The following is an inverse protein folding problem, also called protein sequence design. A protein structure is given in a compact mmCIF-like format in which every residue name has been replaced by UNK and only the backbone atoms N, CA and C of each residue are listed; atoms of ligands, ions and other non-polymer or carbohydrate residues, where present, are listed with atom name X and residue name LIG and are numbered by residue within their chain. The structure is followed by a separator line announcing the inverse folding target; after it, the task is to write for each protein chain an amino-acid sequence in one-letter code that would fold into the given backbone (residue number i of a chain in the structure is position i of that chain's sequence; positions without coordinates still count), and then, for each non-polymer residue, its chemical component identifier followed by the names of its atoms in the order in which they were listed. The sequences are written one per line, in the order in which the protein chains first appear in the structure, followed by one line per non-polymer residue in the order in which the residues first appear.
data_IF_876046312836
#
_entry.id   IF_876046312836
#
_cell.length_a   1.000
_cell.length_b   1.000
_cell.length_c   1.000
_cell.angle_alpha   90.00
_cell.angle_beta   90.00
_cell.angle_gamma   90.00
#
_symmetry.space_group_name_H-M   'P 1'
#
loop_
_entity.id
_entity.type
_entity.pdbx_description
1 polymer ?
#
# COMPACT_ATOMS: atom_id res chain seq x y z
N UNK A 1 43.41 64.90 -35.65
CA UNK A 1 41.97 65.14 -36.60
C UNK A 1 41.16 64.23 -35.82
N UNK A 2 40.61 64.71 -35.12
CA UNK A 2 39.18 65.32 -34.93
C UNK A 2 37.94 64.41 -35.43
N UNK A 3 37.04 64.66 -34.81
CA UNK A 3 35.52 64.69 -35.22
C UNK A 3 34.89 63.34 -35.72
N UNK A 4 34.10 62.60 -35.36
CA UNK A 4 32.33 62.74 -34.75
C UNK A 4 31.51 62.69 -35.99
N UNK A 5 30.60 61.69 -36.51
CA UNK A 5 28.80 61.78 -36.49
C UNK A 5 28.54 60.13 -36.08
N UNK A 6 28.18 59.79 -34.86
CA UNK A 6 26.56 60.05 -34.68
C UNK A 6 25.12 59.28 -35.92
N UNK A 7 24.82 58.56 -35.57
CA UNK A 7 23.73 58.14 -36.10
C UNK A 7 22.97 57.10 -34.94
N UNK A 8 21.72 57.82 -34.90
CA UNK A 8 20.54 57.13 -33.63
C UNK A 8 19.67 56.07 -34.56
N UNK A 9 18.93 55.52 -34.08
CA UNK A 9 17.52 55.09 -33.77
C UNK A 9 17.86 53.34 -33.12
N UNK A 10 16.33 53.02 -32.80
CA UNK A 10 15.27 53.54 -31.88
C UNK A 10 14.71 52.61 -30.96
N UNK A 11 14.23 52.97 -29.72
CA UNK A 11 13.62 51.89 -28.82
C UNK A 11 12.27 51.63 -29.15
N UNK A 12 11.86 50.68 -29.30
CA UNK A 12 10.52 50.04 -29.52
C UNK A 12 9.78 49.83 -27.94
N UNK A 13 9.14 50.69 -27.03
CA UNK A 13 8.37 50.11 -25.75
C UNK A 13 7.36 49.89 -26.11
N UNK A 14 6.99 48.30 -26.21
CA UNK A 14 6.17 47.35 -26.19
C UNK A 14 5.18 47.49 -24.87
N UNK A 15 4.09 47.94 -24.02
CA UNK A 15 3.00 48.50 -23.30
C UNK A 15 2.49 47.02 -23.55
N UNK A 16 2.81 46.20 -22.25
CA UNK A 16 2.07 44.71 -21.87
C UNK A 16 0.65 45.65 -21.05
N UNK A 17 -0.27 45.17 -21.16
CA UNK A 17 -1.29 45.60 -20.22
C UNK A 17 -0.94 44.52 -19.19
N UNK A 18 -1.21 45.01 -17.81
CA UNK A 18 -1.58 44.23 -16.90
C UNK A 18 -3.30 43.38 -16.54
N UNK A 19 -3.21 41.96 -16.61
CA UNK A 19 -4.61 41.79 -16.16
C UNK A 19 -5.05 42.18 -14.75
N UNK A 20 -5.86 42.68 -14.24
CA UNK A 20 -6.26 42.63 -13.33
C UNK A 20 -6.56 41.61 -12.29
N UNK A 21 -6.17 41.24 -10.93
CA UNK A 21 -6.14 40.11 -10.29
C UNK A 21 -7.74 40.42 -10.22
N UNK A 22 -8.47 39.14 -10.46
CA UNK A 22 -9.70 38.42 -9.99
C UNK A 22 -9.79 38.05 -8.52
N UNK A 23 -10.45 38.50 -7.57
CA UNK A 23 -10.91 38.27 -6.18
C UNK A 23 -11.83 36.64 -6.26
N UNK A 24 -10.94 35.77 -6.43
CA UNK A 24 -11.75 34.15 -5.81
C UNK A 24 -11.95 34.72 -4.62
N UNK A 25 -13.57 33.85 -4.74
CA UNK A 25 -13.94 33.90 -3.35
C UNK A 25 -13.45 32.55 -2.23
N UNK A 26 -12.81 32.67 -1.49
CA UNK A 26 -12.17 31.59 -0.62
C UNK A 26 -13.30 30.59 -0.33
N UNK A 27 -13.01 29.37 -1.59
CA UNK A 27 -13.82 28.06 -1.38
C UNK A 27 -13.13 27.36 0.27
N UNK A 28 -13.55 26.93 1.14
CA UNK A 28 -13.33 26.21 2.51
C UNK A 28 -12.98 25.66 2.31
N UNK A 29 -11.50 26.03 2.23
CA UNK A 29 -10.00 24.59 2.32
C UNK A 29 -10.20 23.74 3.65
N UNK A 30 -10.84 22.70 3.64
CA UNK A 30 -10.44 21.49 5.09
C UNK A 30 -9.16 21.79 5.08
N UNK A 31 -9.51 21.97 6.39
CA UNK A 31 -7.41 21.76 6.80
C UNK A 31 -6.84 20.54 6.89
N UNK A 32 -5.60 20.73 6.46
CA UNK A 32 -4.73 19.56 5.95
C UNK A 32 -5.12 18.53 7.02
N UNK A 33 -5.03 17.59 6.47
CA UNK A 33 -4.63 15.89 7.50
C UNK A 33 -3.40 16.18 7.80
N UNK A 34 -3.32 16.33 8.99
CA UNK A 34 -1.91 16.23 10.01
C UNK A 34 -1.61 14.65 9.74
N UNK A 35 -0.53 13.49 9.86
CA UNK A 35 -0.37 12.80 9.47
C UNK A 35 0.61 12.72 10.94
N UNK A 36 0.98 12.21 12.27
CA UNK A 36 1.61 12.55 13.50
C UNK A 36 2.75 11.17 13.17
N UNK A 37 3.95 11.76 13.06
CA UNK A 37 4.80 10.60 13.28
C UNK A 37 5.50 11.27 14.86
N UNK A 38 5.83 10.10 15.26
CA UNK A 38 6.39 9.94 16.55
C UNK A 38 8.12 11.19 16.71
N UNK A 39 7.52 12.16 17.55
CA UNK A 39 8.33 13.12 17.22
C UNK A 39 7.96 14.63 17.19
N UNK A 40 6.50 15.20 17.14
CA UNK A 40 5.94 16.29 17.51
C UNK A 40 6.32 16.62 16.09
N UNK A 41 6.90 16.77 14.52
CA UNK A 41 6.95 17.86 13.42
C UNK A 41 5.71 17.00 12.79
N UNK A 42 4.72 17.81 12.79
CA UNK A 42 3.36 17.73 12.08
C UNK A 42 4.22 17.77 10.51
N UNK A 43 3.43 16.58 9.49
CA UNK A 43 4.04 16.80 8.15
C UNK A 43 2.51 17.41 7.89
N UNK A 44 2.84 19.15 7.04
CA UNK A 44 1.41 18.90 5.93
C UNK A 44 1.69 18.59 4.55
N UNK A 45 0.89 17.60 4.50
CA UNK A 45 0.99 17.14 3.22
C UNK A 45 -0.10 17.69 2.46
N UNK A 46 0.39 18.60 1.41
CA UNK A 46 -0.61 18.97 0.34
C UNK A 46 -1.84 18.05 -0.12
N UNK A 47 -3.07 18.42 0.42
CA UNK A 47 -4.40 17.69 -0.30
C UNK A 47 -4.05 17.34 -1.84
N UNK A 48 -4.06 16.04 -2.35
CA UNK A 48 -4.72 15.69 -3.28
C UNK A 48 -3.33 14.67 -4.52
N UNK A 49 -2.10 14.68 -4.01
CA UNK A 49 -1.15 14.02 -4.42
C UNK A 49 -1.28 12.50 -3.87
N UNK A 50 -0.95 11.58 -5.05
CA UNK A 50 -1.13 10.22 -4.18
C UNK A 50 -0.02 9.86 -3.07
N UNK A 51 -0.68 9.75 -1.60
CA UNK A 51 -0.19 9.12 -0.08
C UNK A 51 1.05 8.04 -0.69
N UNK A 52 1.66 7.87 -1.34
CA UNK A 52 2.74 6.36 -1.37
C UNK A 52 4.00 6.60 -0.58
N UNK A 53 3.73 5.78 0.49
CA UNK A 53 5.05 5.53 1.02
C UNK A 53 6.20 4.48 0.67
N UNK A 54 7.33 4.67 0.73
CA UNK A 54 8.47 3.70 0.07
C UNK A 54 8.72 2.76 1.53
N UNK A 55 8.82 1.35 1.24
CA UNK A 55 9.20 0.47 1.83
C UNK A 55 10.46 -0.34 1.68
N UNK A 56 11.20 -0.65 2.95
CA UNK A 56 12.91 -1.28 2.62
C UNK A 56 12.73 -2.20 1.45
N UNK A 57 11.92 -2.61 0.98
CA UNK A 57 12.10 -4.03 0.12
C UNK A 57 11.77 -2.55 -1.79
N UNK A 58 11.80 -1.97 -1.52
CA UNK A 58 11.83 -0.59 -2.74
C UNK A 58 10.61 -0.76 -3.50
N UNK A 59 9.37 -1.30 -3.04
CA UNK A 59 7.99 -1.31 -2.53
C UNK A 59 7.19 -0.34 -1.88
N UNK A 60 5.91 0.07 -2.72
CA UNK A 60 5.14 1.38 -1.94
C UNK A 60 3.74 1.06 -1.28
N UNK A 61 3.90 1.45 -0.47
CA UNK A 61 2.32 1.31 0.01
C UNK A 61 1.61 2.43 0.25
N UNK A 62 0.47 2.14 -0.54
CA UNK A 62 -0.90 3.44 -1.13
C UNK A 62 -1.46 3.24 0.20
N UNK A 63 -1.86 5.14 0.69
CA UNK A 63 -2.29 5.23 2.14
C UNK A 63 -4.07 5.77 1.23
N UNK A 64 -4.84 5.70 1.92
CA UNK A 64 -5.97 6.31 1.55
C UNK A 64 -6.84 6.20 3.33
N UNK A 65 -8.00 6.84 3.00
CA UNK A 65 -9.16 6.72 4.21
C UNK A 65 -9.41 5.38 4.30
N UNK A 66 -9.82 4.99 5.50
CA UNK A 66 -10.02 3.85 5.87
C UNK A 66 -11.94 3.96 5.70
N UNK A 67 -12.38 3.64 5.12
CA UNK A 67 -13.98 3.18 5.04
C UNK A 67 -14.65 1.90 5.43
N UNK A 68 -15.65 2.16 5.76
CA UNK A 68 -16.65 1.43 6.38
C UNK A 68 -17.35 1.19 5.03
N UNK A 69 -16.85 -0.70 4.67
CA UNK A 69 -17.30 -1.08 3.68
C UNK A 69 -18.46 -2.45 4.58
N UNK A 70 -19.88 -1.17 4.41
CA UNK A 70 -20.72 -1.67 4.56
C UNK A 70 -21.91 -2.84 3.68
N UNK A 71 -20.89 -4.01 3.03
CA UNK A 71 -20.94 -4.78 2.52
C UNK A 71 -21.67 -6.19 3.60
N UNK A 72 -21.26 -6.02 4.88
CA UNK A 72 -21.49 -6.93 6.09
C UNK A 72 -22.30 -6.78 7.42
N UNK A 73 -23.59 -6.06 6.85
CA UNK A 73 -24.44 -5.17 8.03
C UNK A 73 -25.20 -6.34 8.17
N UNK A 74 -24.81 -7.33 8.97
CA UNK A 74 -26.11 -8.41 9.27
C UNK A 74 -24.89 -9.40 10.28
N UNK A 75 -25.52 -9.11 11.38
CA UNK A 75 -25.59 -9.64 12.81
C UNK A 75 -25.01 -8.83 14.09
N UNK A 76 -25.29 -7.80 14.74
CA UNK A 76 -25.28 -7.23 16.27
C UNK A 76 -25.54 -8.51 17.04
N UNK A 77 -24.64 -9.41 17.55
CA UNK A 77 -24.30 -10.08 19.01
C UNK A 77 -23.27 -10.83 19.33
N UNK A 78 -22.02 -10.63 19.36
CA UNK A 78 -21.19 -10.87 20.40
C UNK A 78 -20.21 -9.63 20.26
N UNK A 79 -19.49 -8.82 20.98
CA UNK A 79 -18.57 -8.18 21.30
C UNK A 79 -17.18 -8.41 20.44
N UNK A 80 -16.76 -8.50 19.01
CA UNK A 80 -16.27 -9.51 18.42
C UNK A 80 -14.40 -9.83 18.98
N UNK A 81 -14.30 -10.90 19.30
CA UNK A 81 -13.11 -11.36 19.57
C UNK A 81 -12.39 -11.39 18.75
N UNK A 82 -10.86 -11.34 18.06
CA UNK A 82 -10.17 -11.43 17.34
C UNK A 82 -10.54 -12.44 16.39
N UNK A 83 -10.65 -12.64 14.97
CA UNK A 83 -10.88 -13.82 14.43
C UNK A 83 -10.73 -13.68 13.56
N UNK A 84 -11.30 -14.81 12.24
CA UNK A 84 -11.30 -14.75 10.78
C UNK A 84 -12.37 -14.54 10.26
N UNK A 85 -12.89 -13.01 10.01
CA UNK A 85 -13.81 -12.28 9.46
C UNK A 85 -14.51 -13.20 8.05
N UNK A 86 -13.06 -13.05 7.28
CA UNK A 86 -13.70 -13.40 5.49
C UNK A 86 -12.76 -14.10 5.19
N UNK A 87 -12.76 -15.22 4.30
CA UNK A 87 -11.65 -15.69 3.54
C UNK A 87 -11.71 -15.15 2.29
N UNK A 88 -10.56 -15.02 1.50
CA UNK A 88 -10.36 -14.69 -0.41
C UNK A 88 -11.27 -15.61 -0.64
N UNK A 89 -11.05 -15.26 -2.40
CA UNK A 89 -12.17 -15.84 -3.42
C UNK A 89 -11.49 -17.29 -3.46
N UNK A 90 -12.92 -17.87 -4.36
CA UNK A 90 -12.17 -19.44 -4.17
C UNK A 90 -11.54 -19.76 -5.37
N UNK A 91 -10.85 -18.76 -6.39
CA UNK A 91 -9.89 -18.95 -7.09
C UNK A 91 -8.26 -18.26 -6.76
N UNK A 92 -8.31 -17.39 -5.70
CA UNK A 92 -7.21 -17.63 -4.69
C UNK A 92 -6.73 -18.07 -3.68
N UNK A 93 -6.49 -19.50 -4.39
CA UNK A 93 -5.97 -20.34 -3.52
C UNK A 93 -4.39 -20.18 -3.46
N UNK A 94 -3.52 -20.23 -2.82
CA UNK A 94 -2.21 -20.29 -2.77
C UNK A 94 -1.50 -21.26 -1.32
N UNK A 95 -0.10 -21.82 -2.16
CA UNK A 95 0.66 -22.62 -1.37
C UNK A 95 0.71 -21.94 -0.07
N UNK A 96 0.55 -22.65 1.49
CA UNK A 96 1.07 -22.07 2.96
C UNK A 96 2.99 -21.94 2.40
N UNK A 97 3.27 -22.91 2.08
CA UNK A 97 4.83 -23.27 1.81
C UNK A 97 5.32 -23.00 0.71
N UNK A 98 6.20 -22.36 0.02
CA UNK A 98 7.33 -22.45 -0.72
C UNK A 98 7.46 -23.45 -1.67
N UNK A 99 6.70 -23.38 -2.83
CA UNK A 99 6.59 -24.69 -3.88
C UNK A 99 6.80 -24.19 -5.14
N UNK A 100 6.95 -25.24 -6.56
CA UNK A 100 7.12 -25.27 -7.82
C UNK A 100 8.51 -23.95 -8.44
N UNK A 101 8.50 -23.72 -9.19
CA UNK A 101 9.36 -22.82 -9.81
C UNK A 101 9.09 -22.32 -10.61
N UNK A 102 9.24 -20.79 -11.00
CA UNK A 102 9.35 -19.91 -12.26
C UNK A 102 10.59 -19.09 -12.35
N UNK A 103 10.78 -19.64 -13.41
CA UNK A 103 12.52 -18.83 -14.04
C UNK A 103 13.80 -19.18 -13.59
N UNK A 104 13.39 -20.50 -13.16
CA UNK A 104 14.64 -20.95 -12.18
C UNK A 104 14.69 -21.10 -10.56
N UNK A 105 13.53 -20.43 -10.39
CA UNK A 105 13.56 -19.79 -9.13
C UNK A 105 12.34 -20.12 -8.04
N UNK A 106 12.64 -20.45 -6.97
CA UNK A 106 11.48 -21.33 -5.83
C UNK A 106 10.61 -20.32 -6.13
N UNK A 107 9.21 -20.53 -6.03
CA UNK A 107 7.77 -19.47 -6.20
C UNK A 107 7.51 -19.78 -4.46
N UNK A 108 7.23 -18.65 -4.04
CA UNK A 108 7.10 -17.84 -2.50
C UNK A 108 5.41 -18.20 -2.40
N UNK A 109 5.11 -18.93 -1.42
CA UNK A 109 4.24 -19.30 -0.83
C UNK A 109 3.44 -18.08 0.16
N UNK A 110 2.07 -18.08 0.61
CA UNK A 110 1.85 -17.58 1.48
C UNK A 110 2.47 -17.15 2.41
N UNK A 111 3.15 -17.94 3.30
CA UNK A 111 4.25 -17.54 4.48
C UNK A 111 5.57 -16.67 3.87
N UNK A 112 5.70 -17.08 3.06
CA UNK A 112 6.84 -16.19 2.09
C UNK A 112 6.44 -14.96 2.16
N UNK A 113 5.09 -14.72 1.04
CA UNK A 113 4.98 -13.48 1.47
C UNK A 113 4.50 -12.67 2.32
N UNK A 114 3.59 -13.42 3.34
CA UNK A 114 3.35 -12.41 4.24
C UNK A 114 4.74 -11.90 5.37
N UNK A 115 5.51 -12.76 5.34
CA UNK A 115 6.92 -12.64 5.74
C UNK A 115 7.60 -11.15 5.19
N UNK A 116 7.45 -10.98 3.86
CA UNK A 116 7.66 -10.04 3.04
C UNK A 116 6.99 -8.63 3.38
N UNK A 117 6.06 -9.07 3.21
CA UNK A 117 4.79 -8.18 3.95
C UNK A 117 4.88 -7.19 5.08
N UNK A 118 5.27 -8.32 6.22
CA UNK A 118 5.11 -7.76 7.84
C UNK A 118 6.70 -7.04 7.46
N UNK A 119 7.45 -7.53 7.31
CA UNK A 119 9.44 -6.78 7.30
C UNK A 119 9.07 -5.76 7.10
N UNK A 120 8.74 -5.61 5.80
CA UNK A 120 8.73 -4.26 4.59
C UNK A 120 8.04 -3.48 5.22
N UNK A 121 6.58 -3.59 6.19
CA UNK A 121 6.07 -2.62 6.58
C UNK A 121 6.49 -1.80 8.38
N UNK A 122 6.82 -3.11 8.67
CA UNK A 122 7.59 -2.59 10.25
C UNK A 122 9.24 -1.94 9.98
N UNK A 123 9.87 -2.01 8.89
CA UNK A 123 11.09 -1.25 8.51
C UNK A 123 11.01 -0.48 7.24
N UNK A 124 9.62 0.37 7.45
CA UNK A 124 9.28 1.48 6.16
C UNK A 124 10.46 2.74 6.32
N UNK A 125 10.79 3.18 5.08
CA UNK A 125 11.54 4.63 5.44
C UNK A 125 10.86 5.48 5.25
N UNK A 126 11.21 6.26 6.82
CA UNK A 126 10.62 7.69 6.69
C UNK A 126 11.42 9.10 5.76
N UNK A 127 10.66 10.09 6.37
CA UNK A 127 11.02 11.00 5.20
C UNK A 127 12.86 11.77 5.64
N UNK A 128 13.52 11.34 6.69
CA UNK A 128 14.79 11.75 6.81
C UNK A 128 15.30 10.70 6.68
N UNK A 129 14.59 9.47 5.79
CA UNK A 129 15.53 8.66 5.58
C UNK A 129 16.61 7.26 6.24
N UNK A 130 15.78 7.55 7.54
CA UNK A 130 15.74 6.20 8.83
C UNK A 130 14.73 5.08 8.10
N UNK A 131 15.10 3.85 9.43
CA UNK A 131 14.14 2.90 8.87
C UNK A 131 13.03 2.94 10.54
N UNK A 132 12.21 3.04 10.18
CA UNK A 132 11.42 2.25 11.07
C UNK A 132 9.63 2.43 11.15
N UNK A 133 9.23 1.64 11.88
CA UNK A 133 7.74 0.79 11.63
C UNK A 133 6.49 1.81 11.04
N UNK A 134 5.71 1.28 9.91
CA UNK A 134 5.01 2.42 9.94
C UNK A 134 3.52 2.52 10.20
N UNK A 135 3.27 3.84 10.64
CA UNK A 135 1.99 4.14 11.24
C UNK A 135 1.02 4.15 10.58
N UNK A 136 0.12 3.44 10.96
CA UNK A 136 -1.22 3.84 9.95
C UNK A 136 -2.47 4.28 11.04
N UNK A 137 -2.26 5.87 10.32
CA UNK A 137 -3.15 6.47 11.46
C UNK A 137 -4.37 6.04 11.24
N UNK A 138 -5.16 6.77 12.56
CA UNK A 138 -6.31 6.44 12.81
C UNK A 138 -7.85 7.01 11.36
N UNK A 139 -8.25 5.86 11.43
CA UNK A 139 -9.37 6.25 10.03
C UNK A 139 -8.28 6.17 8.52
N UNK A 140 -7.17 5.77 8.85
CA UNK A 140 -6.94 5.37 7.57
C UNK A 140 -6.11 3.88 7.25
N UNK A 141 -6.08 3.33 5.94
CA UNK A 141 -5.62 2.18 5.41
C UNK A 141 -4.23 2.34 4.69
N UNK A 142 -3.78 1.09 4.83
CA UNK A 142 -2.98 0.75 3.77
C UNK A 142 -2.82 -0.03 3.07
N UNK A 143 -2.38 -0.21 1.69
CA UNK A 143 -2.57 -1.23 0.89
C UNK A 143 -0.95 -1.48 0.18
N UNK A 144 -0.46 -3.17 0.02
CA UNK A 144 0.68 -3.29 -0.39
C UNK A 144 0.31 -4.49 -1.23
N UNK A 145 0.93 -4.62 -2.58
CA UNK A 145 0.76 -5.56 -3.28
C UNK A 145 2.32 -6.38 -3.33
N UNK A 146 2.52 -7.26 -2.85
CA UNK A 146 3.58 -8.80 -2.99
C UNK A 146 3.64 -9.31 -3.93
N UNK A 147 4.20 -9.35 -5.14
CA UNK A 147 4.37 -9.81 -6.28
C UNK A 147 5.71 -10.88 -6.57
N UNK A 148 7.08 -9.98 -5.85
CA UNK A 148 7.73 -10.24 -5.97
C UNK A 148 8.97 -10.28 -4.57
N UNK A 149 9.85 -11.02 -4.29
CA UNK A 149 10.92 -10.84 -3.42
C UNK A 149 12.00 -9.33 -3.30
N UNK A 150 11.90 -9.05 -4.57
CA UNK A 150 12.40 -7.52 -4.64
C UNK A 150 11.08 -7.32 -5.95
N UNK A 151 10.19 -6.30 -5.56
CA UNK A 151 9.22 -5.11 -5.98
C UNK A 151 9.59 -3.82 -6.07
N UNK A 152 11.10 -4.03 -6.34
CA UNK A 152 11.54 -2.33 -6.58
C UNK A 152 10.97 -2.17 -8.66
N UNK A 153 10.63 -1.22 -8.28
CA UNK A 153 10.23 -0.36 -10.17
C UNK A 153 11.28 -0.87 -11.09
N UNK A 154 12.56 -0.86 -10.61
CA UNK A 154 13.78 -0.49 -11.22
C UNK A 154 14.80 -2.27 -11.55
N UNK A 155 13.91 -3.19 -10.86
CA UNK A 155 14.27 -4.16 -10.95
C UNK A 155 14.07 -4.93 -12.16
N UNK A 156 14.58 -6.04 -13.07
CA UNK A 156 14.17 -6.50 -14.39
C UNK A 156 13.52 -8.02 -13.90
N UNK A 157 12.68 -8.70 -13.83
CA UNK A 157 11.75 -9.74 -13.27
C UNK A 157 12.47 -11.14 -13.36
N UNK A 158 13.40 -11.29 -14.31
CA UNK A 158 14.77 -12.55 -13.90
C UNK A 158 15.77 -11.84 -12.76
N UNK A 159 15.74 -10.98 -12.27
CA UNK A 159 16.48 -10.17 -11.03
C UNK A 159 15.93 -10.14 -10.08
N UNK A 160 14.53 -10.29 -10.06
CA UNK A 160 13.60 -9.64 -8.93
C UNK A 160 13.83 -10.96 -7.49
N UNK A 161 14.61 -11.89 -7.37
CA UNK A 161 14.27 -12.99 -6.74
C UNK A 161 12.81 -14.05 -7.28
N UNK A 162 12.37 -14.61 -5.83
CA UNK A 162 11.44 -15.79 -5.76
C UNK A 162 10.32 -14.55 -6.17
N UNK A 163 9.18 -15.33 -6.83
CA UNK A 163 7.76 -14.96 -7.22
C UNK A 163 7.07 -15.46 -6.53
N UNK A 164 5.57 -14.85 -6.28
CA UNK A 164 4.43 -15.43 -5.72
C UNK A 164 3.94 -16.31 -6.48
N UNK A 165 3.92 -17.97 -5.85
CA UNK A 165 3.33 -18.70 -7.02
C UNK A 165 1.63 -19.26 -5.91
N UNK A 166 0.56 -18.91 -7.03
CA UNK A 166 -0.62 -19.68 -6.69
C UNK A 166 -0.50 -21.40 -6.92
N UNK A 167 -1.76 -21.81 -6.38
CA UNK A 167 -2.38 -23.66 -6.63
C UNK A 167 -2.14 -23.43 -8.34
N UNK A 168 -1.23 -24.61 -8.46
CA UNK A 168 -0.87 -25.24 -10.00
C UNK A 168 -0.15 -24.25 -10.37
N UNK A 169 1.10 -23.84 -9.64
CA UNK A 169 2.66 -22.69 -10.02
C UNK A 169 2.04 -21.77 -10.98
N UNK A 170 1.00 -21.05 -10.64
CA UNK A 170 0.48 -19.86 -11.30
C UNK A 170 0.84 -18.92 -10.80
N UNK A 171 1.86 -18.11 -11.55
CA UNK A 171 1.97 -16.92 -11.17
C UNK A 171 0.95 -15.98 -10.37
N UNK A 172 1.41 -15.08 -9.59
CA UNK A 172 0.16 -14.50 -8.90
C UNK A 172 0.92 -13.47 -7.86
N UNK A 173 -0.10 -12.87 -6.94
CA UNK A 173 -0.11 -12.14 -5.69
C UNK A 173 -0.35 -11.96 -4.81
N UNK A 174 -0.31 -11.79 -3.39
CA UNK A 174 -0.92 -11.17 -2.38
C UNK A 174 -1.19 -9.72 -2.29
N UNK A 175 -2.47 -9.27 -2.25
CA UNK A 175 -2.73 -7.69 -1.81
C UNK A 175 -2.63 -8.05 -0.44
N UNK A 176 -1.74 -7.22 0.40
CA UNK A 176 -2.37 -6.82 1.82
C UNK A 176 -3.19 -5.68 1.79
N UNK A 177 -3.35 -5.59 3.41
CA UNK A 177 -4.70 -4.39 3.64
C UNK A 177 -4.12 -4.02 5.14
N UNK A 178 -4.09 -2.86 5.89
CA UNK A 178 -4.39 -3.03 6.97
C UNK A 178 -5.28 -1.58 7.36
N UNK A 179 -6.05 -1.81 7.82
CA UNK A 179 -7.65 -0.93 7.68
C UNK A 179 -7.24 -0.40 9.65
N UNK A 180 -6.69 0.47 9.47
CA UNK A 180 -7.14 1.33 10.79
C UNK A 180 -8.50 2.32 11.14
N UNK A 181 -9.49 1.95 11.36
CA UNK A 181 -10.41 2.47 11.65
C UNK A 181 -11.39 3.20 12.86
N UNK A 182 -10.12 2.84 13.87
CA UNK A 182 -10.17 3.63 14.99
C UNK A 182 -10.41 4.81 14.69
N UNK A 183 -11.36 5.57 15.89
CA UNK A 183 -11.79 7.03 15.82
C UNK A 183 -10.46 7.83 16.02
N UNK A 184 -10.92 8.94 15.46
CA UNK A 184 -9.80 9.70 15.39
C UNK A 184 -9.11 10.19 16.69
N UNK A 185 -7.75 10.42 17.13
CA UNK A 185 -7.39 10.73 18.29
C UNK A 185 -5.75 9.88 18.29
N UNK A 186 -4.67 11.08 18.90
CA UNK A 186 -3.57 10.59 18.68
C UNK A 186 -2.73 8.86 19.30
N UNK A 187 -3.72 9.20 19.99
CA UNK A 187 -3.58 7.26 20.63
C UNK A 187 -4.07 6.39 19.74
N UNK A 188 -4.66 6.43 18.72
CA UNK A 188 -5.45 5.63 18.25
C UNK A 188 -5.02 5.32 16.95
N UNK A 189 -3.78 5.51 16.46
CA UNK A 189 -2.92 4.98 15.39
C UNK A 189 -2.25 3.97 15.93
N UNK A 190 -2.21 3.17 14.49
CA UNK A 190 -1.79 1.55 14.96
C UNK A 190 0.03 1.56 14.36
N UNK A 191 0.85 1.42 15.02
CA UNK A 191 2.49 1.12 14.64
C UNK A 191 2.60 -0.34 14.15
N UNK A 192 2.99 -0.88 13.03
CA UNK A 192 3.14 -1.95 12.65
C UNK A 192 3.89 -2.62 13.19
N UNK A 193 4.12 -3.81 13.84
CA UNK A 193 5.26 -4.75 14.32
C UNK A 193 4.77 -6.41 13.64
N UNK A 194 5.99 -6.60 13.21
CA UNK A 194 6.45 -7.86 12.54
C UNK A 194 5.79 -9.07 13.16
N UNK A 195 6.37 -9.37 13.81
CA UNK A 195 5.58 -10.40 14.73
C UNK A 195 4.27 -10.96 15.01
N UNK A 196 3.60 -9.50 15.60
CA UNK A 196 1.79 -9.43 15.46
C UNK A 196 1.65 -9.29 13.80
N UNK A 197 1.60 -8.53 12.96
CA UNK A 197 1.73 -8.84 11.30
C UNK A 197 1.54 -10.46 11.27
N UNK A 198 2.78 -10.87 11.04
CA UNK A 198 3.13 -12.16 11.21
C UNK A 198 1.76 -12.93 11.63
N UNK A 199 1.66 -12.92 13.26
CA UNK A 199 0.93 -14.13 13.66
C UNK A 199 -0.77 -13.82 13.03
N UNK A 200 -1.14 -12.14 12.78
CA UNK A 200 -2.53 -12.05 12.27
C UNK A 200 -2.90 -12.46 11.07
N UNK A 201 -1.82 -12.47 10.22
CA UNK A 201 -2.28 -12.74 8.70
C UNK A 201 -1.54 -14.34 8.73
N UNK A 202 -1.23 -15.33 9.10
CA UNK A 202 -0.69 -16.45 9.53
C UNK A 202 -2.10 -17.33 10.10
N UNK A 203 -3.31 -17.10 10.60
CA UNK A 203 -4.20 -16.96 11.16
C UNK A 203 -5.28 -17.87 10.36
N UNK A 204 -4.81 -17.29 9.18
CA UNK A 204 -5.72 -17.42 8.12
C UNK A 204 -4.96 -19.00 7.06
N UNK A 205 -3.79 -19.04 7.51
CA UNK A 205 -3.20 -20.23 6.95
C UNK A 205 -2.86 -21.15 7.87
N UNK A 206 -3.18 -20.97 9.11
CA UNK A 206 -3.20 -22.08 10.46
C UNK A 206 -4.26 -23.41 9.95
N UNK A 207 -3.83 -24.39 10.38
CA UNK A 207 -4.56 -25.85 10.28
C UNK A 207 -6.14 -25.74 10.82
N UNK A 208 -6.83 -26.41 10.35
CA UNK A 208 -8.50 -26.34 10.84
C UNK A 208 -9.14 -25.12 10.74
N UNK A 209 -8.28 -24.16 10.19
CA UNK A 209 -9.16 -22.57 10.05
C UNK A 209 -9.85 -22.46 8.59
N UNK A 210 -10.81 -22.05 8.60
CA UNK A 210 -12.36 -21.78 7.60
C UNK A 210 -11.18 -21.29 6.11
N UNK A 211 -10.76 -20.72 6.29
CA UNK A 211 -9.46 -20.51 5.00
C UNK A 211 -8.17 -21.50 4.40
N UNK A 212 -8.30 -22.41 5.35
CA UNK A 212 -6.96 -23.33 4.90
C UNK A 212 -7.53 -25.03 4.27
N UNK A 213 -6.94 -24.95 3.72
CA UNK A 213 -7.67 -26.04 2.66
C UNK A 213 -6.21 -27.85 3.16
N UNK A 214 -6.79 -28.69 3.72
CA UNK A 214 -6.19 -29.97 4.17
C UNK A 214 -5.54 -30.35 3.70
N UNK A 215 -6.75 -30.64 2.52
CA UNK A 215 -5.94 -31.52 0.78
C UNK A 215 -4.99 -31.22 0.24
N UNK A 216 -4.38 -29.93 -0.17
CA UNK A 216 -3.64 -29.26 -0.49
C UNK A 216 -2.55 -28.77 -0.18
N UNK A 217 -2.91 -28.45 1.05
CA UNK A 217 -2.34 -27.42 2.33
C UNK A 217 -1.94 -26.42 1.59
N UNK A 218 -2.70 -25.47 0.92
CA UNK A 218 -3.21 -24.32 0.48
C UNK A 218 -3.92 -23.48 1.07
N UNK A 219 -3.38 -21.66 1.14
CA UNK A 219 -4.70 -20.62 2.04
C UNK A 219 -5.38 -20.13 1.13
N UNK A 220 -6.91 -19.58 1.24
CA UNK A 220 -7.21 -18.54 0.70
C UNK A 220 -6.68 -16.98 0.94
N UNK A 221 -5.98 -16.80 1.76
CA UNK A 221 -6.13 -15.68 2.68
C UNK A 221 -7.14 -15.26 3.00
N UNK A 222 -7.41 -14.09 3.55
CA UNK A 222 -8.65 -13.51 3.52
C UNK A 222 -8.30 -12.33 4.75
N UNK A 223 -8.98 -12.02 5.68
CA UNK A 223 -9.44 -11.02 6.93
C UNK A 223 -9.61 -11.64 7.88
N UNK A 224 -8.19 -11.08 8.99
CA UNK A 224 -8.39 -10.99 10.33
C UNK A 224 -8.52 -9.82 10.55
N UNK A 225 -9.79 -9.56 11.75
CA UNK A 225 -10.30 -8.36 12.45
C UNK A 225 -10.00 -8.61 13.77
N UNK A 226 -9.64 -7.44 14.50
CA UNK A 226 -9.64 -7.13 15.98
C UNK A 226 -10.00 -6.05 16.63
N UNK A 227 -10.63 -6.04 18.10
CA UNK A 227 -11.15 -4.72 18.13
C UNK A 227 -12.40 -4.37 17.65
N UNK A 228 -13.31 -5.58 17.39
CA UNK A 228 -14.56 -4.85 16.97
C UNK A 228 -14.52 -4.57 15.67
N UNK A 229 -13.81 -5.42 14.68
CA UNK A 229 -13.82 -4.64 13.50
C UNK A 229 -12.67 -3.49 13.40
N UNK A 230 -12.45 -2.57 14.18
CA UNK A 230 -11.77 -1.25 14.28
C UNK A 230 -10.52 -1.57 13.35
N UNK A 231 -9.58 -2.63 13.91
CA UNK A 231 -8.22 -3.18 12.91
C UNK A 231 -8.33 -4.33 12.21
N UNK A 232 -8.44 -3.86 10.87
CA UNK A 232 -8.19 -5.00 10.04
C UNK A 232 -6.60 -5.62 9.27
N UNK A 233 -6.37 -7.18 8.82
CA UNK A 233 -5.10 -7.38 8.02
C UNK A 233 -5.85 -8.31 6.82
N UNK A 234 -5.84 -7.76 5.89
CA UNK A 234 -6.15 -8.62 5.00
C UNK A 234 -4.70 -8.75 4.12
N UNK A 235 -5.39 -10.32 3.47
CA UNK A 235 -3.89 -10.94 2.94
C UNK A 235 -4.89 -11.79 1.63
N UNK A 236 -5.39 -11.51 0.24
CA UNK A 236 -5.50 -11.32 -0.71
C UNK A 236 -5.06 -12.02 -1.98
N UNK A 237 -4.46 -13.67 -2.14
CA UNK A 237 -3.70 -13.77 -3.14
C UNK A 237 -4.96 -13.82 -4.68
N UNK A 238 -4.20 -13.24 -5.55
CA UNK A 238 -4.65 -12.87 -6.87
C UNK A 238 -4.10 -13.21 -7.96
N UNK A 239 -4.59 -13.77 -8.88
CA UNK A 239 -3.92 -14.15 -10.18
C UNK A 239 -3.51 -13.29 -10.96
N UNK A 240 -2.34 -13.09 -11.69
CA UNK A 240 -1.86 -11.86 -12.66
C UNK A 240 -3.05 -11.92 -13.27
N UNK A 241 -3.53 -12.89 -13.88
CA UNK A 241 -4.26 -13.29 -15.47
C UNK A 241 -5.62 -12.73 -15.27
N UNK A 242 -6.17 -11.77 -13.68
CA UNK A 242 -7.59 -11.51 -13.89
C UNK A 242 -7.44 -10.21 -13.15
N UNK A 243 -6.18 -9.85 -13.00
CA UNK A 243 -6.05 -8.28 -13.00
C UNK A 243 -5.35 -7.44 -13.89
N UNK A 244 -6.68 -7.26 -15.07
CA UNK A 244 -6.92 -6.65 -16.01
C UNK A 244 -6.94 -4.87 -15.99
N UNK A 245 -6.91 -4.29 -14.93
CA UNK A 245 -7.29 -2.95 -14.17
C UNK A 245 -5.71 -2.47 -13.06
N UNK A 246 -5.04 -3.27 -12.81
CA UNK A 246 -4.10 -2.71 -12.89
C UNK A 246 -2.69 -3.24 -13.48
N UNK A 247 -1.94 -2.15 -14.47
CA UNK A 247 -0.91 -2.59 -15.14
C UNK A 247 0.08 -3.71 -14.77
N UNK A 248 0.10 -4.91 -15.35
CA UNK A 248 1.34 -5.13 -15.36
C UNK A 248 2.48 -4.11 -15.91
N UNK A 249 3.30 -4.02 -14.56
CA UNK A 249 4.05 -2.86 -14.85
C UNK A 249 4.99 -2.33 -16.27
N UNK A 250 4.50 -3.39 -17.11
CA UNK A 250 5.19 -3.15 -18.27
C UNK A 250 4.36 -2.19 -19.17
N UNK A 251 4.57 -0.77 -19.02
CA UNK A 251 4.34 0.38 -19.51
C UNK A 251 5.37 1.06 -19.95
N UNK A 252 6.37 0.42 -20.37
CA UNK A 252 7.51 1.22 -21.10
C UNK A 252 6.91 1.39 -22.66
N UNK A 253 5.98 2.29 -22.35
CA UNK A 253 5.87 2.92 -23.96
C UNK A 253 7.18 3.55 -24.46
N UNK A 254 7.53 3.11 -25.61
CA UNK A 254 8.15 3.71 -26.61
C UNK A 254 9.68 3.64 -26.23
#
# INVERSE_FOLDING_TARGET
MYYTHLLSAAFAAVVLASPTPQTVESASIDPPKEIMLKGGKAIVLPSHEKRDIQLAGGSWAKVSDAHDDDSLAVRLTKRGADKISSCGPKSGWIPVEDRGEYMYQAMWGYRSAVSAFCSRVSNAMNVDGSFGPLVVAAQSRISVTIRWQDDSQNVKDDLRGNRVGLKGEQPGHVEFEVNNKRDKGASNDYTMNEENCKTYLMHMAATNQGCYGPNNRDTKGGTWQMEDNKLTFHALPASDAEDVNTPPHDGLRA
#
